data_IF_867746452782
#
_entry.id   IF_867746452782
#
_cell.length_a   1.000
_cell.length_b   1.000
_cell.length_c   1.000
_cell.angle_alpha   90.00
_cell.angle_beta   90.00
_cell.angle_gamma   90.00
#
_symmetry.space_group_name_H-M   'P 1'
#
loop_
_entity.id
_entity.type
_entity.pdbx_description
1 polymer ?
#
# COMPACT_ATOMS: atom_id res chain seq x y z
N UNK A 1 -43.01 70.08 37.38
CA UNK A 1 -43.25 68.65 36.94
C UNK A 1 -43.02 68.47 35.61
N UNK A 2 -41.85 67.38 35.83
CA UNK A 2 -41.16 66.51 34.80
C UNK A 2 -41.47 65.28 35.36
N UNK A 3 -42.16 64.54 34.50
CA UNK A 3 -42.53 63.20 34.76
C UNK A 3 -41.32 62.15 34.18
N UNK A 4 -40.86 61.36 35.11
CA UNK A 4 -39.72 60.26 34.82
C UNK A 4 -40.65 59.31 34.16
N UNK A 5 -40.70 59.07 33.46
CA UNK A 5 -41.55 57.73 32.92
C UNK A 5 -39.63 56.80 32.73
N UNK A 6 -40.29 55.42 34.08
CA UNK A 6 -39.45 54.62 33.87
C UNK A 6 -39.45 53.70 33.14
N UNK A 7 -38.69 53.29 32.13
CA UNK A 7 -38.56 52.39 31.19
C UNK A 7 -38.22 50.99 31.57
N UNK A 8 -39.18 50.37 31.91
CA UNK A 8 -39.08 49.05 32.24
C UNK A 8 -38.27 48.25 30.92
N UNK A 9 -37.01 47.91 30.72
CA UNK A 9 -36.34 47.56 29.53
C UNK A 9 -36.61 45.63 30.20
N UNK A 10 -37.03 45.40 29.10
CA UNK A 10 -37.31 43.76 29.02
C UNK A 10 -36.03 43.02 29.02
N UNK A 11 -35.56 41.85 29.73
CA UNK A 11 -34.31 40.93 29.45
C UNK A 11 -34.32 40.41 28.28
N UNK A 12 -33.38 41.02 27.30
CA UNK A 12 -32.98 40.35 26.28
C UNK A 12 -33.17 39.09 26.11
N UNK A 13 -33.79 37.87 26.05
CA UNK A 13 -33.61 36.67 25.30
C UNK A 13 -32.51 36.27 24.52
N UNK A 14 -32.19 37.51 23.48
CA UNK A 14 -31.61 36.95 22.09
C UNK A 14 -30.38 36.94 23.01
N UNK A 15 -29.46 37.04 23.82
CA UNK A 15 -28.30 36.09 24.10
C UNK A 15 -28.46 34.85 24.70
N UNK A 16 -29.39 34.72 25.38
CA UNK A 16 -29.59 33.18 25.55
C UNK A 16 -29.77 32.31 25.04
N UNK A 17 -30.48 32.51 24.17
CA UNK A 17 -30.57 31.66 22.61
C UNK A 17 -29.94 31.52 22.00
N UNK A 18 -28.76 32.90 21.64
CA UNK A 18 -27.33 32.09 21.48
C UNK A 18 -26.16 31.27 22.28
N UNK A 19 -26.34 31.69 23.70
CA UNK A 19 -25.67 30.74 24.20
C UNK A 19 -26.34 28.81 24.02
N UNK A 20 -27.37 29.16 24.02
CA UNK A 20 -28.14 27.32 24.11
C UNK A 20 -27.60 26.93 22.66
N UNK A 21 -27.87 27.53 21.54
CA UNK A 21 -27.68 27.38 20.09
C UNK A 21 -25.90 27.00 20.02
N UNK A 22 -25.12 27.77 20.69
CA UNK A 22 -23.63 27.48 20.64
C UNK A 22 -23.29 26.35 21.32
N UNK A 23 -23.89 26.27 22.86
CA UNK A 23 -23.59 24.92 23.70
C UNK A 23 -24.26 23.58 22.56
N UNK A 24 -25.46 23.97 22.05
CA UNK A 24 -26.54 22.79 21.67
C UNK A 24 -25.64 21.92 20.39
N UNK A 25 -24.88 23.22 19.25
CA UNK A 25 -23.72 23.13 18.38
C UNK A 25 -22.33 22.11 18.90
N UNK A 26 -21.79 22.78 19.90
CA UNK A 26 -20.83 22.09 20.68
C UNK A 26 -20.91 20.70 21.41
N UNK A 27 -22.35 20.39 21.69
CA UNK A 27 -22.38 19.50 22.32
C UNK A 27 -22.78 18.10 21.08
N UNK A 28 -23.30 18.46 19.66
CA UNK A 28 -23.28 17.61 18.99
C UNK A 28 -21.93 17.12 18.20
N UNK A 29 -20.86 18.62 17.85
CA UNK A 29 -19.73 17.72 17.58
C UNK A 29 -18.98 16.97 18.60
N UNK A 30 -18.89 17.61 19.85
CA UNK A 30 -18.27 16.22 20.59
C UNK A 30 -18.73 15.06 20.54
N UNK A 31 -20.18 15.04 20.85
CA UNK A 31 -20.76 13.61 20.13
C UNK A 31 -20.43 12.97 19.10
N UNK A 32 -20.59 13.47 17.41
CA UNK A 32 -19.94 12.95 16.41
C UNK A 32 -18.41 12.86 16.31
N UNK A 33 -17.68 13.45 17.34
CA UNK A 33 -16.15 13.64 17.73
C UNK A 33 -15.82 13.14 18.37
N UNK A 34 -16.60 12.04 19.63
CA UNK A 34 -16.39 10.96 20.24
C UNK A 34 -17.09 9.75 19.85
N UNK A 35 -18.52 9.65 18.46
CA UNK A 35 -18.58 8.59 18.07
C UNK A 35 -17.89 8.29 17.06
N UNK A 36 -17.60 8.90 16.09
CA UNK A 36 -16.39 8.91 15.44
C UNK A 36 -14.92 8.36 15.81
N UNK A 37 -14.60 8.53 16.98
CA UNK A 37 -13.63 7.92 17.79
C UNK A 37 -14.00 6.28 17.88
N UNK A 38 -15.01 5.83 18.70
CA UNK A 38 -15.30 4.99 18.79
C UNK A 38 -15.54 4.59 17.84
N UNK A 39 -15.90 4.54 16.52
CA UNK A 39 -15.91 3.70 15.24
C UNK A 39 -14.55 3.60 14.41
N UNK A 40 -13.77 4.28 14.54
CA UNK A 40 -13.19 4.24 13.83
C UNK A 40 -11.85 3.68 14.77
N UNK A 41 -11.88 3.44 16.39
CA UNK A 41 -10.78 3.11 17.61
C UNK A 41 -10.53 1.42 17.13
N UNK A 42 -11.27 0.88 16.86
CA UNK A 42 -11.10 -0.46 16.06
C UNK A 42 -11.04 -0.86 14.79
N UNK A 43 -10.02 -0.95 14.57
CA UNK A 43 -9.19 -1.03 13.05
C UNK A 43 -9.10 -2.74 12.94
N UNK A 44 -9.26 -3.26 13.53
CA UNK A 44 -9.07 -5.04 13.52
C UNK A 44 -9.99 -5.85 12.59
N UNK A 45 -11.10 -5.37 12.92
CA UNK A 45 -12.31 -6.31 12.15
C UNK A 45 -11.77 -5.84 10.40
N UNK A 46 -11.62 -4.56 10.24
CA UNK A 46 -11.44 -3.99 8.72
C UNK A 46 -10.44 -4.53 8.15
N UNK A 47 -9.05 -4.54 9.51
CA UNK A 47 -7.86 -5.43 8.36
C UNK A 47 -8.25 -6.84 8.35
N UNK A 48 -8.86 -7.74 9.42
CA UNK A 48 -8.64 -8.63 8.48
C UNK A 48 -9.56 -8.91 7.93
N UNK A 49 -10.55 -8.06 7.33
CA UNK A 49 -11.59 -8.01 5.95
C UNK A 49 -10.98 -8.04 5.11
N UNK A 50 -9.71 -6.72 5.08
CA UNK A 50 -8.93 -6.65 4.20
C UNK A 50 -8.45 -7.17 3.55
N UNK A 51 -7.73 -8.43 4.76
CA UNK A 51 -6.64 -9.27 4.18
C UNK A 51 -7.25 -10.60 3.98
N UNK A 52 -8.71 -10.69 4.16
CA UNK A 52 -9.02 -12.19 3.95
C UNK A 52 -10.11 -12.23 2.55
N UNK A 53 -10.83 -10.86 2.12
CA UNK A 53 -11.87 -10.71 1.46
C UNK A 53 -10.85 -9.86 0.17
N UNK A 54 -9.93 -9.27 0.16
CA UNK A 54 -9.59 -8.48 -1.06
C UNK A 54 -7.97 -9.41 -1.27
N UNK A 55 -6.98 -8.92 -0.35
CA UNK A 55 -5.66 -9.34 -0.53
C UNK A 55 -5.39 -10.30 -0.85
N UNK A 56 -5.72 -11.55 -0.07
CA UNK A 56 -5.58 -12.70 -0.26
C UNK A 56 -6.05 -13.10 -1.91
N UNK A 57 -7.72 -13.00 -2.55
CA UNK A 57 -8.16 -13.01 -3.54
C UNK A 57 -7.22 -12.16 -4.72
N UNK A 58 -6.71 -11.00 -4.62
CA UNK A 58 -6.32 -10.46 -5.17
C UNK A 58 -4.61 -11.25 -5.90
N UNK A 59 -4.00 -11.45 -4.46
CA UNK A 59 -2.36 -12.55 -4.62
C UNK A 59 -2.99 -13.68 -5.58
N UNK A 60 -3.80 -13.81 -5.16
CA UNK A 60 -4.41 -15.31 -6.27
C UNK A 60 -4.39 -15.21 -7.63
N UNK A 61 -4.92 -14.32 -7.95
CA UNK A 61 -5.31 -13.77 -9.44
C UNK A 61 -4.10 -13.24 -9.65
N UNK A 62 -3.14 -12.57 -8.94
CA UNK A 62 -1.85 -11.90 -9.69
C UNK A 62 -1.19 -12.76 -10.76
N UNK A 63 -0.51 -12.09 -11.48
CA UNK A 63 1.07 -12.91 -12.21
C UNK A 63 2.36 -13.32 -11.79
N UNK A 64 1.86 -13.71 -10.51
CA UNK A 64 3.23 -14.02 -9.35
C UNK A 64 3.22 -15.65 -10.05
N UNK A 65 3.98 -16.50 -9.74
CA UNK A 65 4.75 -17.51 -9.91
C UNK A 65 3.73 -18.74 -9.05
N UNK A 66 3.17 -19.94 -9.49
CA UNK A 66 2.11 -20.49 -8.45
C UNK A 66 2.98 -20.37 -7.13
N UNK A 67 3.97 -20.76 -7.29
CA UNK A 67 4.71 -21.38 -6.37
C UNK A 67 5.12 -19.99 -4.64
N UNK A 68 4.80 -18.73 -5.68
CA UNK A 68 5.25 -17.72 -4.93
C UNK A 68 4.04 -17.39 -4.88
N UNK A 69 2.80 -16.69 -5.12
CA UNK A 69 1.60 -17.12 -4.92
C UNK A 69 1.21 -17.91 -3.69
N UNK A 70 1.30 -18.90 -3.51
CA UNK A 70 0.78 -20.18 -2.59
C UNK A 70 1.64 -19.54 -1.55
N UNK A 71 2.63 -19.94 -1.38
CA UNK A 71 3.52 -19.26 -0.19
C UNK A 71 2.90 -17.87 0.11
N UNK A 72 3.07 -16.39 -0.35
CA UNK A 72 2.43 -15.31 0.21
C UNK A 72 0.65 -15.58 0.65
N UNK A 73 -0.18 -16.75 0.19
CA UNK A 73 -1.35 -16.87 0.35
C UNK A 73 -1.41 -16.99 2.01
N UNK A 74 -0.17 -18.06 2.31
CA UNK A 74 0.19 -18.71 3.37
C UNK A 74 0.52 -17.90 3.96
N UNK A 75 1.34 -16.99 3.60
CA UNK A 75 2.00 -16.23 4.53
C UNK A 75 0.67 -15.01 5.30
N UNK A 76 -0.14 -14.54 4.67
CA UNK A 76 -1.38 -14.05 4.70
C UNK A 76 -2.24 -14.31 5.84
N UNK A 77 -2.60 -15.67 5.38
CA UNK A 77 -3.63 -16.68 6.63
C UNK A 77 -3.21 -16.66 7.65
N UNK A 78 -1.94 -16.37 7.87
CA UNK A 78 -0.62 -16.78 9.25
C UNK A 78 -1.39 -15.85 9.63
N UNK A 79 -1.23 -14.47 9.08
CA UNK A 79 -1.57 -12.95 10.16
C UNK A 79 -3.62 -13.11 10.19
N UNK A 80 -4.17 -13.62 9.82
CA UNK A 80 -5.91 -13.45 10.15
C UNK A 80 -6.21 -14.02 11.57
N UNK A 81 -5.31 -15.38 12.06
CA UNK A 81 -5.53 -15.36 13.30
C UNK A 81 -4.88 -14.18 14.22
N UNK A 82 -3.59 -13.79 14.01
CA UNK A 82 -3.01 -12.59 14.37
C UNK A 82 -3.71 -11.82 14.94
N UNK A 83 -4.35 -11.41 13.65
CA UNK A 83 -5.21 -9.84 13.86
C UNK A 83 -6.51 -10.04 14.51
N UNK A 84 -7.07 -11.51 14.72
CA UNK A 84 -8.70 -11.62 14.84
C UNK A 84 -8.47 -11.81 16.85
N UNK A 85 -7.26 -12.29 17.20
CA UNK A 85 -7.10 -12.19 18.81
C UNK A 85 -6.61 -11.09 18.77
N UNK A 86 -6.37 -10.31 18.10
CA UNK A 86 -5.46 -9.28 18.62
C UNK A 86 -4.61 -9.06 19.03
N UNK A 87 -3.49 -9.90 19.00
CA UNK A 87 -2.16 -10.90 19.28
C UNK A 87 -0.97 -9.44 18.82
N UNK A 88 -1.25 -8.45 17.91
CA UNK A 88 -0.16 -7.07 17.85
C UNK A 88 -0.63 -6.03 18.05
N UNK A 89 -0.41 -5.24 18.71
CA UNK A 89 -0.92 -4.12 18.97
C UNK A 89 -0.98 -3.16 18.35
N UNK A 90 -1.68 -1.88 18.20
CA UNK A 90 -2.67 -1.04 17.06
C UNK A 90 -1.69 -0.05 16.29
N UNK A 91 -0.39 -0.23 17.08
CA UNK A 91 1.18 0.53 15.94
C UNK A 91 1.45 -0.49 15.04
N UNK A 92 1.64 -1.85 15.61
CA UNK A 92 2.22 -3.27 14.96
C UNK A 92 1.14 -3.13 13.82
N UNK A 93 -0.28 -3.01 14.14
CA UNK A 93 -1.24 -3.49 12.91
C UNK A 93 -1.18 -2.35 11.73
N UNK A 94 -0.75 -0.70 12.17
CA UNK A 94 -0.77 0.32 11.57
C UNK A 94 0.64 -0.02 10.36
N UNK A 95 1.47 -0.21 11.32
CA UNK A 95 2.85 -0.82 10.40
C UNK A 95 2.70 -1.70 9.45
N UNK A 96 1.85 -3.07 9.61
CA UNK A 96 1.45 -3.92 8.55
C UNK A 96 0.55 -3.46 7.81
N UNK A 97 -0.55 -2.63 7.95
CA UNK A 97 -1.24 -2.31 6.95
C UNK A 97 -0.59 -1.36 6.02
N UNK A 98 0.32 -0.30 6.46
CA UNK A 98 1.24 0.50 5.38
C UNK A 98 1.93 -0.86 4.88
N UNK A 99 2.83 -1.30 4.97
CA UNK A 99 3.43 -2.30 4.83
C UNK A 99 2.99 -3.16 3.36
N UNK A 100 1.56 -3.39 3.86
CA UNK A 100 0.63 -4.10 2.60
C UNK A 100 0.51 -3.36 1.52
N UNK A 101 -0.27 -2.17 2.01
CA UNK A 101 -0.75 -1.24 1.19
C UNK A 101 0.13 -1.02 -0.23
N UNK A 102 1.52 -0.68 0.59
CA UNK A 102 2.46 -0.16 -0.35
C UNK A 102 3.63 -1.41 -0.99
N UNK A 103 3.55 -2.46 -0.70
CA UNK A 103 4.04 -3.20 -1.18
C UNK A 103 4.74 -3.54 -2.39
N UNK A 104 5.97 -3.30 -2.83
CA UNK A 104 5.74 -3.61 -4.10
C UNK A 104 6.21 -5.05 -4.94
N UNK A 105 6.39 -5.75 -4.11
CA UNK A 105 6.42 -7.29 -4.26
C UNK A 105 5.15 -7.71 -4.69
N UNK A 106 4.21 -7.27 -4.18
CA UNK A 106 2.98 -7.53 -4.98
C UNK A 106 2.51 -7.88 -6.50
N UNK A 107 3.27 -6.58 -6.68
CA UNK A 107 3.08 -6.06 -8.16
C UNK A 107 4.44 -7.04 -8.98
N UNK A 108 5.51 -8.17 -8.56
CA UNK A 108 6.41 -8.78 -9.01
C UNK A 108 5.57 -10.12 -10.07
N UNK A 109 4.53 -10.21 -9.92
CA UNK A 109 4.25 -10.80 -11.00
C UNK A 109 4.15 -10.24 -12.25
N UNK A 110 4.21 -9.05 -12.71
CA UNK A 110 4.42 -7.74 -13.85
C UNK A 110 6.42 -8.37 -13.96
N UNK A 111 6.98 -8.05 -13.17
CA UNK A 111 8.57 -8.68 -13.49
C UNK A 111 9.01 -9.70 -14.42
N UNK A 112 8.41 -11.03 -13.14
CA UNK A 112 8.08 -12.07 -14.10
C UNK A 112 7.83 -12.72 -15.43
N UNK A 113 6.58 -11.63 -15.25
CA UNK A 113 6.22 -11.98 -16.83
C UNK A 113 6.69 -11.22 -18.20
N UNK A 114 7.62 -10.15 -17.61
CA UNK A 114 8.44 -9.30 -18.60
C UNK A 114 9.74 -10.33 -18.70
N UNK A 115 10.37 -11.01 -17.93
CA UNK A 115 11.47 -12.18 -17.94
C UNK A 115 11.17 -12.90 -18.68
N UNK A 116 9.92 -13.64 -18.57
CA UNK A 116 9.31 -15.04 -19.53
C UNK A 116 9.54 -14.36 -21.05
N UNK A 117 8.84 -13.51 -21.31
CA UNK A 117 8.45 -12.70 -22.70
C UNK A 117 9.55 -12.62 -22.77
N UNK A 118 10.68 -11.98 -22.49
CA UNK A 118 12.24 -11.18 -23.12
C UNK A 118 12.54 -12.75 -24.41
N UNK A 119 12.44 -13.94 -23.97
CA UNK A 119 13.25 -14.87 -24.44
C UNK A 119 12.51 -14.98 -25.75
N UNK A 120 11.45 -14.21 -25.81
CA UNK A 120 10.51 -14.03 -27.17
C UNK A 120 11.02 -13.18 -28.11
N UNK A 121 11.54 -11.96 -27.90
CA UNK A 121 12.05 -11.00 -28.19
C UNK A 121 13.14 -10.72 -29.38
N UNK A 122 13.37 -9.52 -29.71
CA UNK A 122 14.64 -9.36 -30.63
C UNK A 122 15.56 -8.52 -29.77
N UNK A 123 15.82 -8.73 -28.16
CA UNK A 123 16.49 -8.56 -27.28
C UNK A 123 17.81 -9.45 -27.83
N UNK A 124 18.86 -8.80 -27.52
CA UNK A 124 20.45 -9.97 -27.00
C UNK A 124 20.49 -10.37 -26.08
N UNK A 125 21.38 -11.39 -26.11
CA UNK A 125 21.55 -11.76 -25.11
C UNK A 125 22.31 -11.33 -23.88
N UNK A 126 23.10 -10.56 -24.45
CA UNK A 126 23.52 -9.54 -23.33
C UNK A 126 22.88 -8.25 -22.80
N UNK A 127 21.30 -8.09 -24.06
CA UNK A 127 20.32 -6.97 -23.24
C UNK A 127 19.50 -8.27 -22.24
N UNK A 128 19.42 -9.44 -22.90
CA UNK A 128 18.85 -10.51 -21.20
C UNK A 128 19.36 -10.73 -20.21
N UNK A 129 21.00 -10.63 -20.39
CA UNK A 129 21.68 -10.47 -19.16
C UNK A 129 21.52 -9.53 -18.51
N UNK A 130 21.16 -8.47 -18.85
CA UNK A 130 21.28 -7.02 -18.74
C UNK A 130 19.85 -7.15 -17.32
N UNK A 131 19.04 -7.29 -18.09
CA UNK A 131 17.51 -7.38 -17.73
C UNK A 131 17.43 -8.45 -16.14
N UNK A 132 17.88 -9.92 -16.66
CA UNK A 132 18.00 -10.25 -15.59
C UNK A 132 18.31 -9.91 -13.97
N UNK A 133 19.91 -9.27 -14.55
CA UNK A 133 20.73 -8.07 -13.13
C UNK A 133 19.91 -6.83 -12.46
N UNK A 134 19.19 -6.24 -13.50
CA UNK A 134 18.25 -5.51 -13.48
C UNK A 134 17.21 -5.80 -12.27
N UNK A 135 16.58 -6.87 -12.65
CA UNK A 135 15.66 -7.65 -11.61
C UNK A 135 15.63 -8.01 -10.40
N UNK A 136 17.18 -8.58 -10.69
CA UNK A 136 17.61 -8.78 -8.99
C UNK A 136 17.92 -7.50 -8.47
N UNK A 137 18.38 -6.66 -8.38
CA UNK A 137 18.62 -5.09 -7.92
C UNK A 137 17.57 -4.77 -7.24
N UNK A 138 16.51 -4.68 -8.14
CA UNK A 138 15.15 -4.25 -8.02
C UNK A 138 14.59 -4.78 -6.95
N UNK A 139 14.49 -5.85 -6.53
CA UNK A 139 14.23 -6.71 -5.70
C UNK A 139 14.88 -7.14 -4.26
N UNK A 140 15.94 -6.40 -4.31
CA UNK A 140 16.98 -5.91 -3.55
C UNK A 140 16.33 -5.00 -3.10
N UNK A 141 16.21 -3.97 -3.93
CA UNK A 141 15.98 -2.14 -3.15
C UNK A 141 14.27 -2.44 -2.73
N UNK A 142 13.73 -3.51 -3.11
CA UNK A 142 12.30 -3.63 -2.94
C UNK A 142 12.48 -4.64 -1.48
N UNK A 143 13.53 -5.20 -0.73
CA UNK A 143 13.48 -5.76 0.22
C UNK A 143 14.35 -4.75 1.63
N UNK A 144 15.24 -3.97 1.04
CA UNK A 144 15.40 -3.11 1.37
C UNK A 144 14.76 -1.75 1.86
N UNK A 145 13.58 -2.02 1.55
CA UNK A 145 12.34 -1.12 1.72
C UNK A 145 12.53 0.53 1.13
N UNK A 146 13.28 0.34 -0.30
CA UNK A 146 13.60 1.58 -1.07
C UNK A 146 13.06 1.82 -2.35
N UNK A 147 12.60 0.91 -2.88
CA UNK A 147 11.43 0.68 -3.57
C UNK A 147 10.07 1.26 -3.25
N UNK A 148 9.59 1.82 -3.57
CA UNK A 148 7.87 2.19 -3.16
C UNK A 148 6.94 1.79 -4.40
N UNK A 149 6.14 1.19 -4.05
CA UNK A 149 4.54 1.06 -4.86
C UNK A 149 4.67 1.53 -6.25
N UNK A 150 4.36 3.29 -6.54
CA UNK A 150 4.11 3.56 -7.48
C UNK A 150 5.15 3.74 -8.16
N UNK A 151 6.78 3.78 -8.02
CA UNK A 151 8.05 3.97 -8.43
C UNK A 151 7.78 2.36 -9.47
N UNK A 152 7.87 1.12 -8.74
CA UNK A 152 7.37 0.07 -9.17
C UNK A 152 6.19 0.25 -10.58
N UNK A 153 5.12 0.51 -10.03
CA UNK A 153 4.04 0.80 -10.90
C UNK A 153 4.62 1.81 -12.02
N UNK A 154 4.99 3.35 -12.03
CA UNK A 154 5.88 3.12 -12.77
C UNK A 154 6.70 2.80 -14.28
N UNK A 155 7.57 2.24 -13.53
CA UNK A 155 8.70 1.14 -13.98
C UNK A 155 8.13 0.42 -14.92
N UNK A 156 6.82 -0.54 -14.45
CA UNK A 156 6.27 -1.52 -15.25
C UNK A 156 5.54 -0.58 -16.41
N UNK A 157 4.62 0.58 -16.39
CA UNK A 157 4.03 0.99 -17.58
C UNK A 157 4.03 0.89 -19.03
N UNK A 158 5.59 0.85 -19.44
CA UNK A 158 6.05 0.54 -20.43
C UNK A 158 5.73 -0.69 -21.06
N UNK A 159 5.13 -1.82 -19.96
CA UNK A 159 4.52 -3.12 -20.87
C UNK A 159 3.30 -3.58 -20.02
N UNK A 160 3.05 -2.96 -19.56
CA UNK A 160 1.98 -3.12 -18.50
C UNK A 160 0.78 -1.79 -18.95
N UNK A 161 -0.81 -2.83 -18.80
CA UNK A 161 -2.15 -1.62 -18.90
C UNK A 161 -2.48 -1.88 -17.48
N UNK A 162 -3.33 -0.84 -16.87
CA UNK A 162 -4.32 -0.67 -16.05
C UNK A 162 -5.48 -2.08 -16.24
N UNK A 163 -5.46 -3.00 -15.31
CA UNK A 163 -6.56 -4.11 -15.80
C UNK A 163 -8.09 -3.50 -15.74
N UNK A 164 -8.75 -4.24 -16.31
CA UNK A 164 -10.32 -3.83 -16.85
C UNK A 164 -11.10 -3.40 -14.88
N UNK A 165 -10.53 -4.37 -14.13
CA UNK A 165 -11.19 -3.76 -12.66
C UNK A 165 -10.69 -2.48 -12.29
N UNK A 166 -9.81 -1.89 -12.66
CA UNK A 166 -9.11 -0.42 -12.25
C UNK A 166 -8.19 -0.81 -11.14
N UNK A 167 -8.37 -1.88 -10.54
CA UNK A 167 -7.72 -2.27 -9.32
C UNK A 167 -6.16 -2.83 -9.02
N UNK A 168 -5.77 -2.93 -10.34
CA UNK A 168 -3.91 -3.20 -10.35
C UNK A 168 -3.51 -2.97 -12.32
N UNK A 169 -2.42 -3.26 -11.89
CA UNK A 169 -1.42 -2.93 -13.16
C UNK A 169 -1.20 -4.77 -13.75
N UNK A 170 -1.95 -4.85 -15.28
CA UNK A 170 -1.19 -6.63 -15.77
C UNK A 170 -0.50 -5.90 -16.98
N UNK A 171 0.46 -7.06 -17.02
CA UNK A 171 1.38 -7.39 -18.05
C UNK A 171 1.05 -7.32 -19.53
N UNK A 172 0.96 -6.80 -20.34
CA UNK A 172 0.48 -6.67 -21.47
C UNK A 172 0.83 -8.40 -22.63
N UNK A 173 0.51 -8.99 -23.02
CA UNK A 173 1.18 -10.08 -23.78
C UNK A 173 1.72 -9.34 -25.29
N UNK A 174 2.82 -10.24 -25.41
CA UNK A 174 3.37 -9.99 -26.86
C UNK A 174 3.90 -8.88 -26.71
N UNK A 175 5.01 -8.49 -25.85
CA UNK A 175 6.13 -7.56 -25.34
C UNK A 175 6.98 -7.71 -26.44
N UNK A 176 7.12 -6.34 -27.02
CA UNK A 176 8.29 -5.91 -27.93
C UNK A 176 9.49 -5.80 -27.30
N UNK A 177 10.78 -5.83 -27.80
CA UNK A 177 11.90 -5.16 -27.37
C UNK A 177 12.35 -3.87 -26.87
N UNK A 178 11.61 -3.40 -27.49
CA UNK A 178 11.53 -1.65 -27.07
C UNK A 178 10.63 -1.25 -26.16
N UNK A 179 9.63 -2.16 -25.89
CA UNK A 179 8.89 -1.72 -24.92
C UNK A 179 9.69 -2.66 -23.18
N UNK A 180 10.47 -3.72 -23.47
CA UNK A 180 11.53 -4.25 -22.67
C UNK A 180 12.61 -3.11 -22.31
N UNK A 181 13.13 -2.74 -23.39
CA UNK A 181 14.40 -1.83 -23.02
C UNK A 181 14.35 -0.75 -22.36
N UNK A 182 12.61 -0.53 -22.73
CA UNK A 182 12.12 1.39 -21.88
C UNK A 182 11.87 0.57 -20.07
N UNK A 183 11.12 -0.49 -20.13
CA UNK A 183 11.42 -1.18 -18.70
C UNK A 183 12.84 -0.86 -18.00
N UNK A 184 13.43 -1.47 -18.61
CA UNK A 184 15.24 -1.53 -18.10
C UNK A 184 15.86 -0.48 -17.79
N UNK A 185 15.43 0.58 -18.86
CA UNK A 185 15.91 1.92 -18.91
C UNK A 185 15.14 2.72 -17.52
N UNK A 186 13.77 2.80 -17.40
CA UNK A 186 13.39 3.53 -16.26
C UNK A 186 14.12 2.45 -15.11
N UNK A 187 14.16 1.71 -14.96
CA UNK A 187 14.92 0.43 -14.11
C UNK A 187 15.81 0.87 -13.22
N UNK A 188 17.32 1.02 -14.28
CA UNK A 188 18.43 1.41 -14.32
C UNK A 188 18.74 2.91 -13.76
N UNK A 189 17.74 3.42 -14.19
CA UNK A 189 17.57 5.36 -13.44
C UNK A 189 17.02 5.00 -12.01
N UNK A 190 15.93 4.15 -11.51
CA UNK A 190 15.45 4.18 -10.01
C UNK A 190 17.29 3.73 -9.50
N UNK A 191 17.32 2.15 -9.97
CA UNK A 191 18.96 1.75 -9.14
C UNK A 191 19.80 2.73 -9.22
N UNK A 192 20.04 3.72 -9.50
CA UNK A 192 21.30 4.56 -9.96
C UNK A 192 20.62 5.57 -8.57
N UNK A 193 19.70 6.49 -8.72
CA UNK A 193 19.01 7.48 -7.84
C UNK A 193 18.87 6.64 -6.49
N UNK A 194 19.27 5.43 -6.40
CA UNK A 194 19.55 4.89 -4.71
C UNK A 194 20.67 4.43 -4.32
N UNK A 195 21.38 4.61 -5.32
CA UNK A 195 22.77 3.47 -5.18
C UNK A 195 22.63 2.16 -4.48
N UNK A 196 21.94 1.47 -5.76
CA UNK A 196 21.42 0.17 -5.33
C UNK A 196 23.03 -0.50 -5.79
N UNK A 197 23.63 -1.45 -4.75
CA UNK A 197 25.30 -2.28 -5.23
C UNK A 197 24.61 -2.59 -6.57
N UNK A 198 25.50 -3.19 -7.80
CA UNK A 198 25.10 -4.43 -8.71
C UNK A 198 25.67 -5.63 -7.84
N UNK A 199 24.88 -6.52 -7.37
CA UNK A 199 25.53 -7.26 -6.70
C UNK A 199 24.17 -8.45 -7.30
N UNK A 200 24.59 -9.97 -7.02
CA UNK A 200 23.21 -10.90 -7.10
C UNK A 200 22.03 -10.96 -6.05
N UNK A 201 20.92 -11.29 -6.39
CA UNK A 201 20.31 -11.25 -5.01
C UNK A 201 19.57 -12.06 -5.25
N UNK A 202 19.41 -13.57 -4.50
CA UNK A 202 18.82 -14.42 -4.77
C UNK A 202 17.25 -14.88 -3.47
N UNK A 203 16.79 -13.92 -3.50
CA UNK A 203 15.87 -13.86 -3.06
C UNK A 203 14.48 -13.95 -4.08
N UNK A 204 13.04 -15.17 -3.82
CA UNK A 204 12.30 -15.20 -4.07
C UNK A 204 11.03 -14.02 -3.88
N UNK A 205 10.67 -13.98 -4.39
CA UNK A 205 9.00 -12.95 -4.22
C UNK A 205 8.25 -13.03 -3.01
N UNK A 206 7.94 -14.17 -2.90
CA UNK A 206 7.43 -15.12 -1.24
C UNK A 206 8.71 -14.66 -0.02
N UNK A 207 9.96 -14.84 -0.66
CA UNK A 207 10.67 -14.84 0.52
C UNK A 207 11.33 -13.23 1.15
N UNK A 208 10.95 -11.97 -0.10
CA UNK A 208 10.65 -11.13 -0.03
C UNK A 208 9.61 -10.41 0.57
N UNK A 209 8.34 -10.55 0.38
CA UNK A 209 7.57 -10.35 1.24
C UNK A 209 7.37 -10.94 2.19
N UNK A 210 8.17 -11.94 2.85
CA UNK A 210 8.08 -12.47 4.47
C UNK A 210 8.99 -11.56 5.35
N UNK A 211 10.06 -10.86 4.49
CA UNK A 211 11.22 -10.12 5.50
C UNK A 211 9.94 -8.72 5.52
N UNK A 212 9.68 -8.39 4.41
CA UNK A 212 8.34 -6.92 4.56
C UNK A 212 7.81 -7.09 5.58
N UNK A 213 6.92 -8.30 5.92
CA UNK A 213 5.69 -8.67 6.40
C UNK A 213 6.56 -8.40 8.24
N UNK A 214 7.42 -9.65 8.23
CA UNK A 214 8.85 -9.47 9.51
C UNK A 214 8.92 -8.35 10.11
N UNK A 215 9.55 -7.63 9.20
CA UNK A 215 10.10 -6.30 9.57
C UNK A 215 9.07 -4.83 9.90
N UNK A 216 7.84 -5.00 9.64
CA UNK A 216 6.79 -4.30 10.02
C UNK A 216 6.34 -4.48 11.31
N UNK A 217 5.89 -5.57 11.48
CA UNK A 217 5.54 -6.54 13.31
C UNK A 217 7.07 -6.57 13.84
N UNK A 218 7.75 -6.37 13.70
CA UNK A 218 9.27 -6.30 14.63
C UNK A 218 10.32 -5.97 14.13
N UNK A 219 10.24 -4.36 13.83
CA UNK A 219 10.78 -3.29 13.36
C UNK A 219 12.43 -3.90 14.19
N UNK A 220 13.26 -3.17 13.70
CA UNK A 220 14.92 -3.28 13.98
C UNK A 220 14.68 -2.00 15.07
N UNK A 221 15.42 -3.03 16.40
CA UNK A 221 16.11 -1.46 16.97
C UNK A 221 16.69 -0.96 16.34
N UNK A 222 16.72 0.18 16.55
CA UNK A 222 17.62 1.71 16.08
C UNK A 222 18.41 1.98 17.54
#
# INVERSE_FOLDING_TARGET
>A
MTEQTDEHKEPSLAPACLVVAILGLAAVCAFCGFGSWIVFSDQYPFAYKGIDEQLIPWVKQSQLAPEDKASIVDQLQELLPIIEERSIDKEQLLRLRNCLQDNPILLWGGVQSILEQAEGTDLTETERETLKRLTERLMRMATDRLLARNDMEFTLQPCATVRDDQLGLEVRTDLTGDEIRKFMERSEQLLQNNDIPNMSYDKTPAEAFGILVEAALNPPKI
#
